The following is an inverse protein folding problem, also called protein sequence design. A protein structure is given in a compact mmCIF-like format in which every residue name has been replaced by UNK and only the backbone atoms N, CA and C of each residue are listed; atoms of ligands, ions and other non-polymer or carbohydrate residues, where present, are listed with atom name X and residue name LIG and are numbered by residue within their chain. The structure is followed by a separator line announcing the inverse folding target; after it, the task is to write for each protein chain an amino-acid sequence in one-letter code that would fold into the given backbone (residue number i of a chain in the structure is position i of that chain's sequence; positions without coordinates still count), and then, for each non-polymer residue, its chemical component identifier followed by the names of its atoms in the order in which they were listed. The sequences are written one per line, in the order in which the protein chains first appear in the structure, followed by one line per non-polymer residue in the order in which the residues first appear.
data_IF_409740026646
#
_entry.id   IF_409740026646
#
_cell.length_a   1.000
_cell.length_b   1.000
_cell.length_c   1.000
_cell.angle_alpha   90.00
_cell.angle_beta   90.00
_cell.angle_gamma   90.00
#
_symmetry.space_group_name_H-M   'P 1'
#
loop_
_entity.id
_entity.type
_entity.pdbx_description
1 polymer ?
#
# COMPACT_ATOMS: atom_id res chain seq x y z
N UNK A 1 -5.22 -63.22 10.20
CA UNK A 1 -5.92 -61.74 10.40
C UNK A 1 -5.53 -61.00 10.94
N UNK A 2 -5.87 -59.56 10.96
CA UNK A 2 -5.34 -58.55 11.63
C UNK A 2 -3.94 -57.41 10.89
N UNK A 3 -4.25 -56.99 9.71
CA UNK A 3 -5.03 -55.42 9.63
C UNK A 3 -4.19 -54.98 9.83
N UNK A 4 -3.00 -53.24 10.13
CA UNK A 4 -3.42 -52.38 9.22
C UNK A 4 -2.10 -51.77 8.59
N UNK A 5 -2.23 -51.38 7.38
CA UNK A 5 -1.54 -50.19 6.76
C UNK A 5 -1.11 -48.66 7.84
N UNK A 6 -0.07 -47.89 8.04
CA UNK A 6 -0.24 -46.26 8.26
C UNK A 6 0.86 -45.43 7.19
N UNK A 7 0.59 -45.57 5.87
CA UNK A 7 0.89 -44.06 5.50
C UNK A 7 0.30 -42.69 6.57
N UNK A 8 0.80 -42.25 5.99
CA UNK A 8 0.61 -40.51 6.03
C UNK A 8 1.39 -39.74 6.53
N UNK A 9 1.88 -38.74 5.13
CA UNK A 9 2.14 -37.51 5.20
C UNK A 9 3.11 -36.28 5.76
N UNK A 10 4.26 -36.39 5.52
CA UNK A 10 5.10 -34.86 5.86
C UNK A 10 3.94 -33.92 5.71
N UNK A 11 3.91 -32.73 7.28
CA UNK A 11 3.41 -31.64 6.69
C UNK A 11 4.43 -30.51 7.30
N UNK A 12 5.54 -30.31 6.41
CA UNK A 12 5.97 -28.94 6.65
C UNK A 12 4.81 -27.73 6.59
N UNK A 13 4.74 -27.56 8.11
CA UNK A 13 3.85 -26.23 7.95
C UNK A 13 5.19 -25.12 7.93
N UNK A 14 5.99 -24.98 6.97
CA UNK A 14 6.73 -23.80 6.77
C UNK A 14 6.00 -22.55 6.95
N UNK A 15 5.43 -21.87 8.25
CA UNK A 15 4.79 -20.78 8.63
C UNK A 15 5.19 -19.58 8.11
N UNK A 16 4.94 -19.40 6.88
CA UNK A 16 4.91 -17.93 6.24
C UNK A 16 4.88 -17.05 6.89
N UNK A 17 5.84 -16.57 7.44
CA UNK A 17 5.91 -14.87 8.05
C UNK A 17 4.88 -14.20 6.74
N UNK A 18 3.41 -14.06 7.73
CA UNK A 18 2.72 -13.40 7.07
C UNK A 18 2.80 -12.13 7.55
N UNK A 19 3.86 -11.30 6.82
CA UNK A 19 4.31 -10.04 6.77
C UNK A 19 3.43 -8.64 6.23
N UNK A 20 1.89 -9.51 6.04
CA UNK A 20 1.49 -9.05 5.20
C UNK A 20 -0.05 -7.86 6.26
N UNK A 21 -0.37 -6.99 6.03
CA UNK A 21 -1.67 -6.58 6.93
C UNK A 21 -2.77 -7.19 6.62
N UNK A 22 -3.79 -7.53 7.80
CA UNK A 22 -4.74 -8.07 7.41
C UNK A 22 -6.03 -6.61 7.61
N UNK A 23 -7.11 -7.25 6.45
CA UNK A 23 -8.36 -6.60 7.04
C UNK A 23 -9.39 -7.61 6.62
N UNK A 24 -10.52 -7.19 7.49
CA UNK A 24 -11.65 -8.19 6.94
C UNK A 24 -12.74 -7.62 5.88
N UNK A 25 -13.31 -9.19 5.41
CA UNK A 25 -14.03 -8.81 4.27
C UNK A 25 -14.89 -7.72 4.43
N UNK A 26 -15.72 -6.83 5.53
CA UNK A 26 -16.24 -5.61 5.38
C UNK A 26 -15.57 -4.05 4.76
N UNK A 27 -14.39 -4.39 5.79
CA UNK A 27 -13.52 -3.13 5.03
C UNK A 27 -12.70 -3.48 3.98
N UNK A 28 -12.63 -4.19 3.31
CA UNK A 28 -11.92 -4.56 2.62
C UNK A 28 -13.15 -3.99 1.07
N UNK A 29 -14.14 -4.63 1.40
CA UNK A 29 -15.27 -4.06 0.08
C UNK A 29 -15.30 -2.70 0.02
N UNK A 30 -15.17 -1.86 0.85
CA UNK A 30 -15.06 -0.29 0.86
C UNK A 30 -14.54 0.21 0.80
N UNK A 31 -13.38 -0.39 0.00
CA UNK A 31 -11.73 0.33 -0.55
C UNK A 31 -11.82 0.31 -1.52
N UNK A 32 -12.06 1.60 -2.08
CA UNK A 32 -11.90 2.56 -3.53
C UNK A 32 -10.49 2.66 -4.09
N UNK A 33 -10.59 2.97 -5.72
CA UNK A 33 -8.99 2.91 -6.29
C UNK A 33 -9.09 4.82 -6.42
N UNK A 34 -8.53 5.34 -6.62
CA UNK A 34 -7.91 7.00 -6.64
C UNK A 34 -7.24 6.92 -7.89
N UNK A 35 -7.24 7.57 -8.64
CA UNK A 35 -6.21 8.47 -9.21
C UNK A 35 -5.65 9.35 -7.82
N UNK A 36 -4.74 10.18 -8.21
CA UNK A 36 -3.81 11.22 -7.42
C UNK A 36 -4.33 12.05 -7.28
N UNK A 37 -4.96 13.23 -8.50
CA UNK A 37 -5.65 14.13 -8.50
C UNK A 37 -6.79 13.86 -7.73
N UNK A 38 -7.93 12.94 -7.83
CA UNK A 38 -9.15 12.66 -7.46
C UNK A 38 -8.54 12.46 -5.84
N UNK A 39 -8.09 11.90 -5.60
CA UNK A 39 -7.69 11.13 -3.83
C UNK A 39 -7.18 12.74 -2.95
N UNK A 40 -6.30 13.67 -3.86
CA UNK A 40 -6.26 14.71 -3.25
C UNK A 40 -7.26 15.75 -2.70
N UNK A 41 -8.54 15.89 -3.35
CA UNK A 41 -9.38 16.62 -3.53
C UNK A 41 -10.37 16.02 -2.34
N UNK A 42 -10.42 14.71 -1.63
CA UNK A 42 -11.04 14.05 -0.88
C UNK A 42 -10.22 13.53 0.56
N UNK A 43 -9.09 13.73 -0.02
CA UNK A 43 -8.28 13.24 1.76
C UNK A 43 -8.51 13.59 2.68
N UNK A 44 -8.95 14.96 3.60
CA UNK A 44 -9.49 15.21 4.59
C UNK A 44 -11.30 14.14 4.81
N UNK A 45 -11.73 13.80 3.82
CA UNK A 45 -13.00 13.10 4.38
C UNK A 45 -12.74 11.63 4.56
N UNK A 46 -11.70 11.19 3.49
CA UNK A 46 -11.35 9.74 3.62
C UNK A 46 -10.32 9.40 5.09
N UNK A 47 -9.70 10.46 5.91
CA UNK A 47 -9.53 9.67 7.03
C UNK A 47 -9.59 8.63 7.72
N UNK A 48 -8.68 8.25 7.78
CA UNK A 48 -8.92 6.57 8.78
C UNK A 48 -9.55 5.60 7.49
N UNK A 49 -9.59 5.25 6.28
CA UNK A 49 -10.18 4.65 5.33
C UNK A 49 -8.91 4.47 4.57
N UNK A 50 -9.06 2.56 4.23
CA UNK A 50 -8.43 2.60 3.27
C UNK A 50 -8.55 2.59 1.66
N UNK A 51 -7.45 2.88 1.42
CA UNK A 51 -7.80 3.32 -0.40
C UNK A 51 -6.29 2.45 -1.39
N UNK A 52 -7.23 2.38 -2.41
CA UNK A 52 -6.14 1.98 -3.90
C UNK A 52 -5.58 3.49 -4.25
N UNK A 53 -4.48 3.37 -4.74
CA UNK A 53 -3.98 4.82 -5.64
C UNK A 53 -3.35 3.95 -6.73
N UNK A 54 -3.72 4.99 -7.83
CA UNK A 54 -3.25 4.38 -9.00
C UNK A 54 -2.23 5.97 -9.24
N UNK A 55 -0.72 5.69 -9.80
CA UNK A 55 0.46 6.32 -9.57
C UNK A 55 1.41 6.01 -10.89
N UNK A 56 2.31 6.36 -11.40
CA UNK A 56 3.61 6.03 -12.23
C UNK A 56 4.31 5.44 -11.69
N UNK A 57 5.10 6.76 -10.58
CA UNK A 57 6.58 6.60 -10.05
C UNK A 57 6.42 7.17 -8.57
N UNK A 58 7.65 6.69 -7.47
CA UNK A 58 7.91 7.57 -7.06
C UNK A 58 8.91 8.43 -6.85
N UNK A 59 9.13 9.13 -5.96
CA UNK A 59 10.32 10.36 -5.49
C UNK A 59 11.44 9.70 -5.29
N UNK A 60 12.41 10.09 -5.77
CA UNK A 60 13.98 9.96 -5.08
C UNK A 60 14.17 10.48 -3.18
N UNK A 61 13.36 11.13 -3.00
CA UNK A 61 13.49 12.20 -2.09
C UNK A 61 12.63 11.30 -1.22
N UNK A 62 13.67 10.77 0.08
CA UNK A 62 12.96 10.21 1.31
C UNK A 62 13.32 11.13 2.57
N UNK A 63 12.09 11.53 3.09
CA UNK A 63 12.82 12.66 4.54
C UNK A 63 12.13 11.47 5.61
N UNK A 64 13.57 11.29 6.65
CA UNK A 64 12.88 10.94 7.71
C UNK A 64 12.35 11.60 9.09
N UNK A 65 11.24 11.33 9.20
CA UNK A 65 9.92 12.16 10.24
C UNK A 65 9.67 11.65 11.41
N UNK A 66 10.23 10.53 11.88
CA UNK A 66 10.13 9.93 13.14
C UNK A 66 11.35 8.50 13.20
N UNK A 67 11.65 8.13 14.27
CA UNK A 67 12.18 7.18 14.19
C UNK A 67 11.85 5.63 13.34
N UNK A 68 10.82 5.19 12.98
CA UNK A 68 10.31 4.16 12.19
C UNK A 68 9.59 4.58 10.88
N UNK A 69 9.42 6.06 10.73
CA UNK A 69 8.77 6.82 9.44
C UNK A 69 9.48 7.28 8.47
N UNK A 70 9.17 6.97 7.17
CA UNK A 70 9.93 7.86 6.15
C UNK A 70 8.73 8.59 5.43
N UNK A 71 8.78 9.80 5.70
CA UNK A 71 7.95 10.24 4.35
C UNK A 71 8.74 10.63 2.51
N UNK A 72 7.76 10.01 1.85
CA UNK A 72 7.94 10.28 0.32
C UNK A 72 6.72 10.94 -0.24
N UNK A 73 7.06 10.59 -1.63
CA UNK A 73 5.78 10.85 -2.77
C UNK A 73 5.61 10.20 -3.38
N UNK A 74 4.14 9.89 -3.89
CA UNK A 74 3.75 8.85 -5.33
C UNK A 74 3.55 9.86 -6.38
N UNK A 75 3.78 9.73 -7.51
CA UNK A 75 3.28 10.62 -8.52
C UNK A 75 2.55 10.28 -9.62
N UNK A 76 1.58 10.91 -10.39
CA UNK A 76 1.18 10.54 -11.65
C UNK A 76 0.95 11.23 -12.43
N UNK A 77 1.13 11.44 -13.79
CA UNK A 77 1.27 11.84 -14.87
C UNK A 77 -0.45 12.95 -15.09
N UNK A 78 -0.57 13.61 -14.76
CA UNK A 78 -1.56 14.66 -15.00
C UNK A 78 -1.53 15.60 -16.00
N UNK A 79 -1.92 16.00 -16.97
CA UNK A 79 -1.84 16.88 -18.28
C UNK A 79 -2.53 18.03 -17.67
N UNK A 80 -3.46 18.29 -16.85
CA UNK A 80 -4.29 19.45 -16.37
C UNK A 80 -3.20 20.30 -15.58
N UNK A 81 -2.27 19.48 -14.37
CA UNK A 81 -1.45 20.17 -13.69
C UNK A 81 -0.83 21.45 -14.16
N UNK A 82 0.01 22.58 -13.93
CA UNK A 82 0.84 22.66 -14.45
C UNK A 82 2.27 22.50 -14.78
N UNK A 83 2.70 21.67 -13.91
CA UNK A 83 4.03 21.02 -14.10
C UNK A 83 3.45 19.41 -15.06
N UNK A 84 2.33 18.76 -15.66
CA UNK A 84 1.94 17.94 -15.51
C UNK A 84 2.16 16.43 -15.34
N UNK A 85 2.02 16.70 -13.79
CA UNK A 85 2.25 15.52 -12.62
C UNK A 85 1.51 16.40 -11.54
N UNK A 86 0.59 15.29 -10.83
CA UNK A 86 -0.16 15.92 -9.79
C UNK A 86 0.97 14.18 -8.82
N UNK A 87 1.00 14.82 -7.01
CA UNK A 87 2.11 14.14 -6.43
C UNK A 87 1.01 14.30 -4.83
N UNK A 88 1.02 12.74 -4.76
CA UNK A 88 0.62 12.22 -3.43
C UNK A 88 1.35 12.32 -2.34
N UNK A 89 1.22 12.69 -0.81
CA UNK A 89 2.52 12.54 -0.16
C UNK A 89 1.82 11.60 0.91
N UNK A 90 3.18 10.63 0.95
CA UNK A 90 2.85 9.02 1.27
C UNK A 90 4.47 8.99 2.92
N UNK A 91 3.23 8.07 3.43
CA UNK A 91 4.38 7.52 4.64
C UNK A 91 4.70 6.28 5.03
N UNK A 92 6.06 5.81 4.86
CA UNK A 92 6.45 4.40 4.62
C UNK A 92 7.01 3.81 6.06
N UNK A 93 6.94 2.68 6.42
CA UNK A 93 7.16 2.27 7.82
C UNK A 93 9.06 1.76 7.61
N UNK A 94 9.69 2.00 8.11
CA UNK A 94 11.08 1.90 7.55
C UNK A 94 11.48 0.10 7.49
N UNK A 95 10.61 -0.70 7.77
CA UNK A 95 10.55 -2.32 8.06
C UNK A 95 10.49 -2.09 5.75
N UNK A 96 9.65 -1.62 5.35
CA UNK A 96 9.16 -1.80 4.02
C UNK A 96 9.95 -0.71 2.93
N UNK A 97 10.59 0.14 3.53
CA UNK A 97 11.65 0.92 3.02
C UNK A 97 12.14 0.15 1.79
N UNK A 98 13.28 -1.11 1.74
CA UNK A 98 13.31 -1.84 0.99
C UNK A 98 12.61 -1.87 -0.41
N UNK A 99 11.57 -2.49 0.12
CA UNK A 99 10.44 -2.63 -0.90
C UNK A 99 9.91 -1.61 -1.61
N UNK A 100 9.34 -0.52 -0.74
CA UNK A 100 9.25 0.69 -1.45
C UNK A 100 10.16 1.63 -2.64
N UNK A 101 11.62 1.22 -2.33
CA UNK A 101 12.93 1.35 -2.74
C UNK A 101 13.17 1.09 -4.39
N UNK A 102 12.28 -0.05 -4.61
CA UNK A 102 12.31 -1.05 -5.99
C UNK A 102 11.15 -0.53 -7.05
N UNK A 103 10.45 0.37 -6.31
CA UNK A 103 9.39 0.71 -7.38
C UNK A 103 10.08 1.86 -7.97
N UNK A 104 10.01 2.46 -9.33
CA UNK A 104 10.54 3.12 -10.32
C UNK A 104 10.44 4.50 -9.80
N UNK A 105 11.60 5.39 -10.03
CA UNK A 105 12.16 6.70 -9.56
C UNK A 105 11.75 7.49 -11.39
N UNK A 106 11.46 6.78 -12.29
CA UNK A 106 12.36 7.19 -13.81
C UNK A 106 10.25 7.93 -13.81
N UNK A 107 10.47 9.55 -13.83
CA UNK A 107 9.41 10.42 -14.08
C UNK A 107 8.90 10.19 -15.37
N UNK A 108 9.70 9.49 -16.36
CA UNK A 108 9.17 8.76 -17.96
C UNK A 108 8.75 7.55 -17.76
N UNK A 109 8.43 6.83 -17.12
CA UNK A 109 7.65 5.90 -16.37
C UNK A 109 5.95 5.71 -17.03
N UNK A 110 5.75 5.30 -17.88
CA UNK A 110 3.80 5.53 -18.46
C UNK A 110 3.71 4.43 -17.76
N UNK A 111 4.31 3.35 -16.91
CA UNK A 111 3.60 2.10 -16.43
C UNK A 111 2.54 2.55 -15.33
N UNK A 112 1.36 2.14 -15.17
CA UNK A 112 0.53 2.18 -14.10
C UNK A 112 0.73 1.19 -12.90
N UNK A 113 0.69 1.90 -11.38
CA UNK A 113 1.38 0.94 -10.42
C UNK A 113 0.30 1.38 -9.69
N UNK A 114 0.22 0.26 -8.85
CA UNK A 114 -0.83 0.26 -7.89
C UNK A 114 -0.13 0.10 -6.40
N UNK A 115 -0.60 0.94 -5.28
CA UNK A 115 -0.47 1.59 -4.24
C UNK A 115 -1.77 0.98 -3.20
N UNK A 116 -1.64 0.62 -1.69
CA UNK A 116 -2.55 0.75 -1.00
C UNK A 116 -2.01 1.19 -0.03
N UNK A 117 -2.66 1.98 0.92
CA UNK A 117 -2.38 2.93 1.83
C UNK A 117 -3.97 3.34 2.75
N UNK A 118 -4.09 4.37 4.05
CA UNK A 118 -4.53 4.16 4.87
C UNK A 118 -4.32 5.38 4.77
N UNK A 119 -5.26 6.83 4.77
CA UNK A 119 -5.24 8.08 4.92
C UNK A 119 -5.34 8.65 6.26
N UNK A 120 -4.19 9.39 6.73
CA UNK A 120 -4.34 9.66 7.73
C UNK A 120 -3.81 11.18 8.04
N UNK A 121 -4.20 11.06 9.40
CA UNK A 121 -4.05 13.14 9.14
C UNK A 121 -2.57 13.07 9.95
N UNK A 122 -1.77 14.46 10.11
CA UNK A 122 -0.42 14.89 10.08
C UNK A 122 -1.24 15.10 11.68
N UNK A 123 -0.29 14.97 12.64
CA UNK A 123 -1.11 15.80 14.12
C UNK A 123 -0.59 16.83 14.26
N UNK A 124 0.60 17.14 13.66
CA UNK A 124 1.47 18.31 13.66
C UNK A 124 1.44 19.72 12.35
N UNK A 125 0.84 19.16 11.35
CA UNK A 125 0.83 20.01 9.89
C UNK A 125 -0.86 20.23 9.56
N UNK A 126 -1.63 19.90 10.94
CA UNK A 126 -3.09 19.95 10.33
C UNK A 126 -3.50 19.42 8.51
N UNK A 127 -2.52 18.52 8.31
CA UNK A 127 -2.47 17.82 6.79
C UNK A 127 -3.00 16.75 6.53
N UNK A 128 -3.16 16.17 5.93
CA UNK A 128 -3.55 14.86 5.44
C UNK A 128 -2.44 13.76 4.78
N UNK A 129 -1.75 12.82 4.94
CA UNK A 129 -1.28 11.63 4.06
C UNK A 129 -1.69 10.63 3.99
N UNK A 130 -0.63 9.40 2.63
CA UNK A 130 -1.19 8.27 2.66
C UNK A 130 -0.38 7.63 3.30
N UNK A 131 -0.33 6.50 4.71
CA UNK A 131 0.88 5.82 5.28
C UNK A 131 0.24 4.18 4.57
N UNK A 132 1.52 3.92 3.69
CA UNK A 132 1.39 3.06 2.46
C UNK A 132 1.66 1.48 3.63
N UNK A 133 0.56 0.62 3.01
CA UNK A 133 0.53 -0.62 3.01
C UNK A 133 1.45 -2.14 2.64
N UNK A 134 1.18 -1.79 1.41
CA UNK A 134 1.61 -2.17 0.42
C UNK A 134 1.62 -2.06 -1.34
N UNK A 135 1.34 -3.04 -2.41
CA UNK A 135 1.63 -2.90 -3.49
C UNK A 135 0.61 -4.76 -3.76
N UNK A 136 0.61 -5.29 -3.11
CA UNK A 136 0.34 -6.73 -3.56
C UNK A 136 -1.28 -7.13 -2.28
N UNK A 137 -1.77 -7.58 -3.03
CA UNK A 137 -2.92 -7.92 -2.26
C UNK A 137 -3.72 -9.58 -2.74
N UNK A 138 -3.40 -10.56 -1.43
CA UNK A 138 -4.57 -11.94 -1.06
C UNK A 138 -5.87 -11.45 -0.98
N UNK A 139 -6.61 -12.36 -1.39
CA UNK A 139 -8.34 -12.03 -0.52
C UNK A 139 -8.36 -13.47 -0.65
N UNK A 140 -8.80 -14.12 0.53
CA UNK A 140 -8.74 -15.22 0.96
C UNK A 140 -10.57 -15.73 0.61
N UNK A 141 -10.89 -16.84 0.60
CA UNK A 141 -12.17 -17.34 0.33
C UNK A 141 -13.11 -16.23 1.25
N UNK A 142 -13.09 -16.21 2.35
CA UNK A 142 -13.96 -15.59 3.31
C UNK A 142 -14.03 -13.92 2.68
N UNK A 143 -13.26 -13.45 2.07
CA UNK A 143 -13.35 -12.57 1.56
C UNK A 143 -12.56 -11.35 2.32
N UNK A 144 -11.52 -11.92 3.28
CA UNK A 144 -10.34 -10.96 4.36
C UNK A 144 -9.65 -10.72 3.17
N UNK A 145 -8.88 -9.36 3.28
CA UNK A 145 -7.46 -9.07 2.43
C UNK A 145 -6.32 -9.30 3.01
N UNK A 146 -5.23 -9.60 2.71
CA UNK A 146 -3.78 -9.06 3.19
C UNK A 146 -2.88 -8.49 2.43
N UNK A 147 -2.74 -7.04 2.95
CA UNK A 147 -1.82 -6.27 1.59
C UNK A 147 -0.48 -6.67 2.13
N UNK A 148 0.52 -6.91 1.47
CA UNK A 148 1.70 -6.62 1.42
C UNK A 148 2.57 -5.82 0.65
N UNK A 149 4.10 -6.14 0.26
CA UNK A 149 4.79 -5.32 -0.55
C UNK A 149 5.38 -6.38 -1.69
#
# INVERSE_FOLDING_TARGET
MKTILAFILSLLCATSAFSGQQFDAATWRAVHTYDIAALLKLEASLVGRIVTVHFNYRSEKLRHTEPSWFEASLWQRNPQEKKGFSGLRVMVAKKDLPAFKTITSDFKSLAELTAYGRVEKIPDLNDTCVRLLGRKVVVDAAGNATVDW
#
